data_IF_810622037789
#
_entry.id   IF_810622037789
#
_cell.length_a   1.000
_cell.length_b   1.000
_cell.length_c   1.000
_cell.angle_alpha   90.00
_cell.angle_beta   90.00
_cell.angle_gamma   90.00
#
_symmetry.space_group_name_H-M   'P 1'
#
loop_
_entity.id
_entity.type
_entity.pdbx_description
1 polymer ?
#
# COMPACT_ATOMS: atom_id res chain seq x y z
N UNK A 1 26.26 -26.82 4.41
CA UNK A 1 26.22 -25.86 3.84
C UNK A 1 24.96 -24.49 3.36
N UNK A 2 24.30 -25.18 1.71
CA UNK A 2 22.95 -24.65 1.90
C UNK A 2 21.79 -25.00 3.13
N UNK A 3 21.42 -25.98 3.28
CA UNK A 3 20.74 -25.81 4.27
C UNK A 3 21.01 -25.07 5.83
N UNK A 4 22.02 -25.06 5.97
CA UNK A 4 22.74 -24.49 7.11
C UNK A 4 22.91 -22.60 6.97
N UNK A 5 22.32 -22.50 5.69
CA UNK A 5 22.03 -20.70 5.44
C UNK A 5 21.14 -20.58 5.33
N UNK A 6 20.11 -21.45 4.67
CA UNK A 6 18.77 -21.55 5.07
C UNK A 6 17.74 -21.65 6.30
N UNK A 7 18.82 -22.22 7.38
CA UNK A 7 18.73 -21.95 8.68
C UNK A 7 19.06 -20.87 9.36
N UNK A 8 19.74 -19.88 8.45
CA UNK A 8 20.16 -18.58 9.34
C UNK A 8 19.28 -17.73 8.80
N UNK A 9 18.26 -17.40 8.06
CA UNK A 9 17.74 -16.87 7.47
C UNK A 9 16.29 -15.97 8.61
N UNK A 10 16.26 -14.82 8.60
CA UNK A 10 14.67 -14.82 9.74
C UNK A 10 13.89 -14.29 8.38
N UNK A 11 13.66 -14.74 6.93
CA UNK A 11 12.75 -14.52 5.81
C UNK A 11 12.36 -16.37 5.63
N UNK A 12 11.71 -17.17 5.36
CA UNK A 12 11.90 -18.04 4.93
C UNK A 12 12.10 -17.94 3.28
N UNK A 13 12.33 -18.85 2.47
CA UNK A 13 12.83 -18.55 1.26
C UNK A 13 11.92 -18.56 0.23
N UNK A 14 10.62 -19.49 0.37
CA UNK A 14 9.05 -19.53 -0.43
C UNK A 14 8.50 -18.57 -0.25
N UNK A 15 8.96 -17.25 1.36
CA UNK A 15 7.78 -16.16 0.83
C UNK A 15 8.59 -15.25 0.03
N UNK A 16 9.94 -15.33 -0.61
CA UNK A 16 10.63 -14.45 -1.30
C UNK A 16 10.34 -14.70 -2.44
N UNK A 17 10.35 -15.88 -2.93
CA UNK A 17 10.22 -16.24 -4.39
C UNK A 17 8.93 -16.65 -4.83
N UNK A 18 8.20 -16.58 -3.74
CA UNK A 18 6.22 -16.24 -4.01
C UNK A 18 6.00 -15.04 -4.46
N UNK A 19 6.32 -13.72 -3.13
CA UNK A 19 6.21 -12.24 -3.16
C UNK A 19 6.65 -11.96 -4.70
N UNK A 20 8.11 -12.62 -5.02
CA UNK A 20 8.47 -11.77 -6.30
C UNK A 20 7.53 -12.57 -7.44
N UNK A 21 7.61 -13.65 -7.79
CA UNK A 21 6.75 -14.31 -8.50
C UNK A 21 4.84 -13.58 -8.64
N UNK A 22 4.68 -13.21 -7.52
CA UNK A 22 3.65 -12.35 -7.65
C UNK A 22 3.90 -11.04 -8.15
N UNK A 23 4.77 -9.94 -7.25
CA UNK A 23 5.15 -9.10 -7.95
C UNK A 23 5.08 -8.68 -10.05
N UNK A 24 6.12 -9.48 -10.08
CA UNK A 24 6.11 -9.94 -11.55
C UNK A 24 5.18 -10.27 -11.89
N UNK A 25 4.34 -11.66 -12.18
CA UNK A 25 2.99 -11.32 -13.02
C UNK A 25 2.01 -10.02 -12.95
N UNK A 26 2.06 -9.73 -11.68
CA UNK A 26 1.23 -8.19 -11.51
C UNK A 26 1.58 -7.06 -12.26
N UNK A 27 2.55 -6.60 -12.17
CA UNK A 27 2.85 -6.03 -12.60
C UNK A 27 3.01 -5.98 -14.44
N UNK A 28 3.23 -7.48 -14.98
CA UNK A 28 2.99 -7.47 -16.20
C UNK A 28 1.60 -7.23 -16.70
N UNK A 29 0.28 -7.85 -16.05
CA UNK A 29 -0.61 -7.65 -16.49
C UNK A 29 -1.38 -6.46 -15.83
N UNK A 30 -0.97 -5.72 -14.99
CA UNK A 30 -1.29 -4.44 -14.73
C UNK A 30 -0.39 -2.95 -15.80
N UNK A 31 0.67 -3.55 -15.77
CA UNK A 31 1.52 -2.52 -16.94
C UNK A 31 0.24 -2.47 -18.48
N UNK A 32 0.28 -3.50 -18.84
CA UNK A 32 -0.91 -3.81 -19.97
C UNK A 32 -1.85 -3.45 -20.28
N UNK A 33 -3.28 -3.35 -19.16
CA UNK A 33 -3.73 -3.27 -18.59
C UNK A 33 -4.39 -1.78 -17.90
N UNK A 34 -3.62 -1.55 -17.25
CA UNK A 34 -3.86 -0.02 -16.31
C UNK A 34 -2.81 1.05 -16.92
N UNK A 35 -1.44 0.91 -17.35
CA UNK A 35 -0.43 1.45 -17.81
C UNK A 35 0.42 1.70 -16.80
N UNK A 36 1.94 2.27 -16.53
CA UNK A 36 2.45 2.37 -15.66
C UNK A 36 2.45 3.83 -14.45
N UNK A 37 1.78 4.23 -15.10
CA UNK A 37 0.86 5.29 -14.26
C UNK A 37 0.46 4.51 -12.81
N UNK A 38 -0.61 3.27 -13.12
CA UNK A 38 -1.09 2.44 -12.10
C UNK A 38 0.51 2.40 -10.73
N UNK A 39 1.24 1.63 -10.94
CA UNK A 39 2.09 1.95 -9.87
C UNK A 39 2.76 2.92 -9.44
N UNK A 40 1.87 4.21 -9.17
CA UNK A 40 2.03 5.54 -8.46
C UNK A 40 0.93 5.36 -7.21
N UNK A 41 0.26 4.27 -7.06
CA UNK A 41 -0.66 3.95 -5.84
C UNK A 41 0.82 3.77 -4.33
N UNK A 42 0.30 4.16 -3.57
CA UNK A 42 0.83 3.67 -2.19
C UNK A 42 0.65 2.24 -2.22
N UNK A 43 -0.25 1.31 -2.45
CA UNK A 43 -0.04 0.32 -2.21
C UNK A 43 0.39 -0.61 -3.28
N UNK A 44 0.93 -0.25 -4.21
CA UNK A 44 1.91 -0.67 -5.35
C UNK A 44 3.46 -0.28 -4.97
N UNK A 45 3.46 0.52 -4.88
CA UNK A 45 4.77 0.83 -4.51
C UNK A 45 4.95 -0.22 -2.74
N UNK A 46 4.43 0.21 -1.92
CA UNK A 46 4.54 -0.55 -1.15
C UNK A 46 4.81 -2.36 -1.50
N UNK A 47 4.12 -2.57 -2.59
CA UNK A 47 4.06 -4.08 -2.95
C UNK A 47 5.54 -4.10 -3.66
N UNK A 48 5.83 -3.66 -4.77
CA UNK A 48 6.97 -3.28 -4.87
C UNK A 48 7.86 -3.45 -4.22
N UNK A 49 8.11 -2.34 -3.28
CA UNK A 49 9.32 -2.26 -2.27
C UNK A 49 9.53 -3.72 -1.39
N UNK A 50 8.61 -4.12 -1.34
CA UNK A 50 8.89 -5.81 -0.43
C UNK A 50 9.52 -6.71 -1.48
N UNK A 51 9.75 -6.59 -2.22
CA UNK A 51 10.99 -7.65 -3.20
C UNK A 51 12.27 -7.18 -2.48
N UNK A 52 12.89 -6.45 -2.43
CA UNK A 52 14.03 -5.86 -1.85
C UNK A 52 14.06 -6.45 -0.43
N UNK A 53 12.59 -5.59 0.21
CA UNK A 53 12.76 -5.66 1.56
C UNK A 53 12.79 -7.29 2.18
N UNK A 54 12.26 -8.18 1.19
CA UNK A 54 12.08 -9.75 1.82
C UNK A 54 13.59 -10.27 1.62
N UNK A 55 13.84 -9.90 0.40
CA UNK A 55 15.29 -10.18 0.09
C UNK A 55 16.85 -9.69 1.11
N UNK A 56 16.95 -8.80 1.24
CA UNK A 56 17.53 -8.31 2.06
C UNK A 56 17.06 -8.23 3.27
N UNK A 57 16.27 -8.57 3.61
CA UNK A 57 15.34 -9.17 5.38
C UNK A 57 15.71 -7.58 6.26
N UNK A 58 15.28 -6.88 5.43
CA UNK A 58 15.14 -5.19 5.83
C UNK A 58 14.09 -4.72 7.05
N UNK A 59 14.35 -4.44 7.98
CA UNK A 59 13.45 -4.05 8.97
C UNK A 59 13.19 -2.53 8.52
N UNK A 60 13.69 -1.83 7.75
CA UNK A 60 13.68 -0.30 7.80
C UNK A 60 12.53 -0.65 6.20
N UNK A 61 12.83 -1.34 5.13
CA UNK A 61 12.06 -1.44 3.98
C UNK A 61 10.72 -1.52 4.45
N UNK A 62 10.37 -2.99 5.35
CA UNK A 62 9.18 -3.33 5.87
C UNK A 62 8.67 -2.40 6.61
N UNK A 63 9.02 -1.86 8.06
CA UNK A 63 8.61 -0.36 8.47
C UNK A 63 8.54 1.00 7.84
N UNK A 64 8.77 0.86 6.73
CA UNK A 64 8.42 1.49 6.07
C UNK A 64 7.53 1.61 5.14
N UNK A 65 7.03 0.81 4.18
CA UNK A 65 6.22 0.08 3.57
C UNK A 65 5.03 -0.32 4.69
N UNK A 66 5.16 -0.85 5.70
CA UNK A 66 3.94 -0.56 6.69
C UNK A 66 3.32 0.82 6.88
N UNK A 67 4.23 1.96 7.62
CA UNK A 67 4.06 2.74 7.43
C UNK A 67 3.18 3.97 6.81
N UNK A 68 3.26 3.53 5.46
CA UNK A 68 2.84 4.09 4.30
C UNK A 68 1.49 3.68 4.05
N UNK A 69 1.03 1.92 4.27
CA UNK A 69 0.07 1.69 3.57
C UNK A 69 -0.71 1.05 4.52
N UNK A 70 -0.50 0.56 5.89
CA UNK A 70 -0.87 -0.32 6.93
C UNK A 70 -2.90 0.38 6.88
N UNK A 71 -2.86 1.71 7.31
CA UNK A 71 -4.39 2.20 7.97
C UNK A 71 -5.15 1.88 6.20
N UNK A 72 -4.67 2.32 5.12
CA UNK A 72 -5.27 2.23 3.92
C UNK A 72 -5.67 0.37 3.39
N UNK A 73 -4.75 -0.18 3.94
CA UNK A 73 -5.05 -1.92 3.67
C UNK A 73 -5.91 -2.10 4.41
N UNK A 74 -5.95 -1.99 5.97
CA UNK A 74 -6.87 -2.41 6.84
C UNK A 74 -8.21 -1.66 6.29
N UNK A 75 -8.51 -0.44 5.87
CA UNK A 75 -9.68 0.02 5.02
C UNK A 75 -10.24 -0.69 3.92
N UNK A 76 -9.34 -1.12 3.15
CA UNK A 76 -9.25 -1.50 2.03
C UNK A 76 -10.06 -3.43 2.02
N UNK A 77 -9.44 -3.92 3.20
CA UNK A 77 -9.69 -5.15 3.50
C UNK A 77 -10.56 -5.02 4.22
N UNK A 78 -11.25 -4.27 5.48
CA UNK A 78 -12.75 -3.98 6.00
C UNK A 78 -13.68 -3.70 5.00
N UNK A 79 -13.32 -2.75 3.77
CA UNK A 79 -14.23 -2.48 2.86
C UNK A 79 -14.43 -3.71 2.16
N UNK A 80 -13.67 -4.43 1.48
CA UNK A 80 -13.87 -5.73 0.29
C UNK A 80 -14.52 -6.60 1.07
N UNK A 81 -14.70 -7.14 2.59
CA UNK A 81 -14.75 -8.33 3.05
C UNK A 81 -15.98 -7.92 4.02
N UNK A 82 -16.63 -6.99 4.31
CA UNK A 82 -17.76 -5.94 4.67
C UNK A 82 -18.97 -6.39 3.39
N UNK A 83 -18.31 -5.75 2.01
CA UNK A 83 -19.12 -6.23 1.04
C UNK A 83 -19.27 -7.42 0.73
N UNK A 84 -18.55 -7.90 0.46
CA UNK A 84 -18.64 -9.83 0.98
C UNK A 84 -19.63 -10.28 1.41
N UNK A 85 -20.01 -9.95 2.93
CA UNK A 85 -20.31 -10.56 3.59
C UNK A 85 -21.73 -9.74 3.80
N UNK A 86 -22.06 -8.58 3.10
CA UNK A 86 -23.43 -7.65 3.05
C UNK A 86 -23.40 -6.72 4.40
N UNK A 87 -22.78 -6.28 4.36
CA UNK A 87 -22.15 -5.54 5.78
C UNK A 87 -22.51 -4.50 5.98
N UNK A 88 -22.55 -3.31 6.56
CA UNK A 88 -22.61 -1.98 5.93
C UNK A 88 -21.97 -0.81 5.74
N UNK A 89 -21.48 -0.52 4.60
CA UNK A 89 -20.41 0.21 4.01
C UNK A 89 -19.43 1.14 4.70
N UNK A 90 -18.12 0.61 4.98
CA UNK A 90 -17.35 1.40 6.19
C UNK A 90 -16.57 2.60 4.78
N UNK A 91 -16.25 2.58 3.66
CA UNK A 91 -15.47 3.25 2.70
C UNK A 91 -15.63 2.65 1.20
N UNK A 92 -15.30 3.69 0.24
CA UNK A 92 -15.62 3.48 -0.90
C UNK A 92 -14.23 2.65 -1.55
N UNK A 93 -13.04 2.36 -0.94
CA UNK A 93 -11.61 2.43 -1.58
C UNK A 93 -12.01 0.84 -2.31
N UNK A 94 -12.21 0.34 -1.97
CA UNK A 94 -13.08 -1.32 -2.89
C UNK A 94 -13.64 -1.57 -3.30
N UNK A 95 -14.84 -0.37 -4.19
CA UNK A 95 -15.96 -0.59 -4.77
C UNK A 95 -15.54 -0.84 -6.03
N UNK A 96 -14.29 -0.74 -6.60
CA UNK A 96 -14.11 -1.01 -7.55
C UNK A 96 -14.13 -2.78 -8.06
N UNK A 97 -13.85 -3.48 -6.69
CA UNK A 97 -13.53 -5.09 -6.76
C UNK A 97 -15.38 -5.33 -7.19
N UNK A 98 -16.09 -4.74 -7.56
CA UNK A 98 -17.72 -5.10 -7.17
C UNK A 98 -18.34 -4.56 -8.91
N UNK A 99 -17.25 -3.62 -9.17
CA UNK A 99 -17.59 -2.92 -10.48
C UNK A 99 -18.11 -4.17 -11.90
N UNK A 100 -19.12 -4.78 -12.71
CA UNK A 100 -19.67 -5.53 -13.11
C UNK A 100 -18.97 -5.02 -14.83
N UNK A 101 -18.10 -3.92 -14.88
CA UNK A 101 -18.15 -3.59 -16.11
C UNK A 101 -16.34 -3.74 -16.09
N UNK A 102 -15.81 -4.32 -15.03
CA UNK A 102 -14.29 -4.63 -15.09
C UNK A 102 -14.72 -6.24 -15.26
N UNK A 103 -13.99 -7.39 -16.22
CA UNK A 103 -13.94 -8.45 -15.64
C UNK A 103 -13.18 -8.81 -14.79
N UNK A 104 -13.95 -10.03 -14.04
CA UNK A 104 -13.78 -10.52 -12.45
C UNK A 104 -12.38 -11.04 -12.32
N UNK A 105 -11.86 -11.55 -13.60
CA UNK A 105 -10.34 -12.06 -13.05
C UNK A 105 -9.12 -11.10 -13.09
N UNK A 106 -9.66 -9.97 -13.58
CA UNK A 106 -8.86 -8.36 -13.32
C UNK A 106 -8.78 -8.02 -12.07
N UNK A 107 -10.18 -7.96 -11.67
CA UNK A 107 -10.54 -7.98 -10.39
C UNK A 107 -9.82 -8.59 -8.98
N UNK A 108 -9.47 -9.46 -9.66
CA UNK A 108 -8.84 -10.76 -8.45
C UNK A 108 -7.51 -10.33 -8.77
N UNK A 109 -6.89 -9.72 -9.25
CA UNK A 109 -5.52 -9.37 -9.43
C UNK A 109 -5.22 -8.33 -8.28
N UNK A 110 -6.27 -7.62 -8.05
CA UNK A 110 -6.51 -6.24 -7.38
C UNK A 110 -6.17 -6.81 -5.45
N UNK A 111 -6.54 -8.30 -5.32
CA UNK A 111 -6.52 -9.47 -4.33
C UNK A 111 -5.02 -9.08 -3.45
N UNK A 112 -3.90 -8.84 -4.79
CA UNK A 112 -2.72 -8.68 -3.64
C UNK A 112 -2.42 -8.03 -2.26
N UNK A 113 -3.76 -6.65 -2.35
CA UNK A 113 -3.67 -6.35 -1.13
C UNK A 113 -3.71 -6.84 0.22
N UNK A 114 -4.61 -8.18 0.15
CA UNK A 114 -4.47 -9.53 1.78
C UNK A 114 -3.47 -9.76 1.92
N UNK A 115 -2.49 -10.35 0.89
CA UNK A 115 -0.94 -10.90 1.31
C UNK A 115 -0.37 -9.92 1.74
N UNK A 116 -0.69 -8.63 1.01
CA UNK A 116 0.23 -7.21 0.98
C UNK A 116 0.12 -6.80 2.88
N UNK A 117 -1.19 -7.05 2.97
CA UNK A 117 -1.58 -6.57 4.85
C UNK A 117 -1.10 -7.02 5.54
N UNK A 118 -1.26 -8.43 5.25
CA UNK A 118 -0.84 -9.39 5.93
C UNK A 118 0.88 -9.19 6.46
N UNK A 119 1.98 -8.89 5.06
CA UNK A 119 3.30 -9.22 4.73
C UNK A 119 3.72 -7.81 5.67
N UNK A 120 2.83 -6.76 5.55
CA UNK A 120 3.76 -5.69 6.27
C UNK A 120 3.51 -5.74 7.72
N UNK A 121 2.19 -6.60 8.23
CA UNK A 121 2.61 -6.57 9.65
C UNK A 121 3.28 -7.92 10.35
N UNK A 122 3.31 -8.67 9.36
CA UNK A 122 4.62 -9.84 9.56
C UNK A 122 5.94 -9.23 9.90
N UNK A 123 6.02 -8.97 8.61
CA UNK A 123 7.76 -8.52 8.36
C UNK A 123 8.27 -7.62 9.63
N UNK A 124 7.29 -6.78 10.14
CA UNK A 124 7.89 -5.81 11.47
C UNK A 124 7.82 -6.85 12.49
N UNK A 125 6.76 -7.47 13.01
CA UNK A 125 6.57 -8.42 14.22
C UNK A 125 8.24 -9.60 13.65
N UNK A 126 8.54 -9.75 12.75
CA UNK A 126 9.47 -10.71 12.54
C UNK A 126 10.67 -9.96 12.75
N UNK A 127 11.41 -8.95 12.08
CA UNK A 127 12.21 -7.76 11.75
C UNK A 127 12.46 -7.07 12.91
N UNK A 128 11.71 -6.57 13.60
CA UNK A 128 11.32 -5.58 14.17
C UNK A 128 10.91 -4.22 13.34
N UNK A 129 10.12 -3.43 14.34
CA UNK A 129 9.62 -2.50 13.86
C UNK A 129 10.88 -1.10 14.30
N UNK A 130 11.12 -0.34 13.04
CA UNK A 130 12.05 0.63 12.99
C UNK A 130 11.04 2.15 13.64
N UNK A 131 11.38 2.65 14.44
CA UNK A 131 10.52 3.98 14.20
C UNK A 131 11.02 4.70 14.03
N UNK A 132 12.41 5.16 13.35
CA UNK A 132 12.78 6.07 12.48
C UNK A 132 12.51 6.34 11.15
N UNK A 133 11.65 5.44 10.57
CA UNK A 133 10.50 5.57 9.28
C UNK A 133 9.84 6.57 8.71
N UNK A 134 9.68 7.04 10.38
CA UNK A 134 8.08 7.65 9.99
C UNK A 134 8.08 9.29 9.12
N UNK A 135 10.03 10.06 9.57
CA UNK A 135 9.66 10.83 8.63
C UNK A 135 10.13 10.71 7.07
N UNK A 136 10.63 9.53 7.00
CA UNK A 136 10.74 9.16 5.24
C UNK A 136 9.46 8.72 4.53
N UNK A 137 8.58 8.24 5.29
CA UNK A 137 7.15 7.77 4.73
C UNK A 137 5.95 8.94 4.50
N UNK A 138 6.60 10.12 5.15
CA UNK A 138 6.04 11.78 5.22
C UNK A 138 6.78 12.17 3.64
N UNK A 139 8.37 12.20 3.84
CA UNK A 139 9.00 12.56 2.55
C UNK A 139 8.47 12.12 1.40
N UNK A 140 8.59 10.70 1.14
CA UNK A 140 8.67 10.00 0.04
C UNK A 140 6.83 10.15 0.19
N UNK A 141 5.73 10.43 0.94
CA UNK A 141 4.46 10.22 0.37
C UNK A 141 3.92 11.62 -0.22
N UNK A 142 4.54 13.18 0.29
CA UNK A 142 4.72 14.02 -0.64
C UNK A 142 5.46 14.30 -1.55
N UNK A 143 6.38 13.18 -1.99
CA UNK A 143 7.06 13.41 -3.00
C UNK A 143 6.04 12.65 -4.36
N UNK A 144 5.87 11.34 -3.52
CA UNK A 144 5.00 10.29 -4.59
C UNK A 144 3.62 11.15 -4.88
N UNK A 145 2.53 12.03 -4.16
CA UNK A 145 1.81 12.92 -4.45
C UNK A 145 2.26 14.17 -5.32
N UNK A 146 3.06 14.69 -5.09
CA UNK A 146 3.41 15.70 -6.35
C UNK A 146 3.74 14.85 -7.82
N UNK A 147 4.76 13.87 -7.84
CA UNK A 147 5.05 12.91 -8.81
C UNK A 147 3.60 12.51 -9.22
N UNK A 148 2.44 12.40 -8.78
CA UNK A 148 1.22 11.83 -9.21
C UNK A 148 0.80 12.50 -10.03
N UNK A 149 0.76 13.67 -9.53
CA UNK A 149 -0.09 14.87 -9.66
C UNK A 149 0.55 15.04 -11.03
N UNK A 150 1.85 15.28 -10.86
CA UNK A 150 2.58 15.82 -12.22
C UNK A 150 2.34 14.64 -13.42
N UNK A 151 2.54 13.39 -13.25
CA UNK A 151 2.54 12.35 -14.43
C UNK A 151 1.32 12.21 -14.79
N UNK A 152 -0.01 12.52 -14.08
CA UNK A 152 -1.35 11.70 -14.38
C UNK A 152 -2.49 12.49 -15.06
N UNK A 153 -3.76 12.09 -15.13
CA UNK A 153 -4.77 12.92 -15.31
C UNK A 153 -6.01 12.57 -14.13
N UNK A 154 -6.60 13.89 -14.36
CA UNK A 154 -8.01 13.64 -13.58
C UNK A 154 -8.54 12.12 -13.35
N UNK A 155 -9.06 11.69 -14.22
CA UNK A 155 -9.62 10.59 -14.43
C UNK A 155 -9.28 9.43 -14.27
N UNK A 156 -7.62 9.51 -14.04
CA UNK A 156 -7.40 8.10 -12.67
C UNK A 156 -7.27 8.25 -11.74
N UNK A 157 -7.07 9.69 -10.56
CA UNK A 157 -7.32 10.04 -9.58
C UNK A 157 -6.44 8.98 -8.72
N UNK A 158 -5.17 8.78 -8.76
CA UNK A 158 -4.25 7.98 -8.35
C UNK A 158 -4.15 8.82 -7.14
N UNK A 159 -3.97 7.95 -5.84
CA UNK A 159 -3.92 9.10 -4.34
C UNK A 159 -4.68 9.80 -4.38
N UNK A 160 -5.86 9.53 -4.65
CA UNK A 160 -6.71 11.25 -4.76
C UNK A 160 -6.26 12.48 -5.19
N UNK A 161 -5.12 12.39 -5.69
CA UNK A 161 -4.37 14.34 -5.97
C UNK A 161 -5.33 14.94 -6.70
N UNK A 162 -6.17 14.31 -7.48
CA UNK A 162 -7.31 15.34 -8.15
C UNK A 162 -8.81 15.60 -7.38
N UNK A 163 -9.35 14.89 -6.53
CA UNK A 163 -9.98 14.69 -5.90
C UNK A 163 -10.39 13.48 -4.78
N UNK A 164 -10.93 14.28 -3.55
CA UNK A 164 -11.56 13.02 -2.81
C UNK A 164 -12.45 12.62 -2.73
N UNK A 165 -12.29 11.15 -1.89
CA UNK A 165 -13.50 9.90 -1.84
C UNK A 165 -15.05 10.82 -1.29
N UNK A 166 -14.90 11.91 -0.62
CA UNK A 166 -15.99 12.44 0.17
C UNK A 166 -16.30 13.55 -0.62
N UNK A 167 -17.66 14.28 -0.64
CA UNK A 167 -17.97 15.36 -1.09
C UNK A 167 -17.89 15.81 -0.77
N UNK A 168 -17.06 16.41 0.46
CA UNK A 168 -16.10 17.54 1.05
C UNK A 168 -15.13 17.65 0.73
N UNK A 169 -15.21 19.13 0.10
CA UNK A 169 -13.52 19.74 -0.17
C UNK A 169 -13.45 19.92 -1.62
N UNK A 170 -15.17 19.56 -2.61
CA UNK A 170 -15.11 19.48 -3.99
C UNK A 170 -14.36 20.81 -4.91
N UNK A 171 -14.83 22.05 -3.77
CA UNK A 171 -14.53 23.50 -4.04
C UNK A 171 -13.17 23.68 -3.94
N UNK A 172 -12.58 22.97 -3.61
CA UNK A 172 -10.52 23.61 -3.63
C UNK A 172 -9.87 23.73 -4.46
N UNK A 173 -9.05 24.72 -4.44
CA UNK A 173 -8.38 24.74 -5.61
C UNK A 173 -7.04 23.82 -5.57
N UNK A 174 -6.81 23.36 -6.94
CA UNK A 174 -5.73 22.54 -6.98
C UNK A 174 -4.55 22.41 -5.76
N UNK A 175 -4.34 23.93 -5.56
CA UNK A 175 -2.96 23.63 -4.50
C UNK A 175 -3.50 23.85 -3.35
N UNK A 176 -4.80 23.80 -3.08
CA UNK A 176 -5.34 23.76 -1.11
C UNK A 176 -5.51 22.29 -1.39
N UNK A 177 -5.84 22.09 -2.49
CA UNK A 177 -6.23 20.10 -2.38
C UNK A 177 -5.04 19.39 -2.35
N UNK A 178 -3.46 20.12 -3.06
CA UNK A 178 -2.65 19.14 -2.10
C UNK A 178 -1.62 19.51 -1.16
N UNK A 179 -2.24 20.77 -0.87
CA UNK A 179 -1.72 20.57 0.64
C UNK A 179 -2.84 19.89 1.91
N UNK A 180 -3.89 20.19 1.85
CA UNK A 180 -4.69 18.97 2.66
C UNK A 180 -4.14 17.67 2.18
N UNK A 181 -3.99 17.00 1.19
CA UNK A 181 -3.19 15.78 1.23
C UNK A 181 -2.43 15.41 2.09
N UNK A 182 -1.51 16.73 1.41
CA UNK A 182 -0.13 16.61 1.89
C UNK A 182 0.19 16.21 3.31
N UNK A 183 -0.87 16.88 4.37
CA UNK A 183 -1.07 17.13 5.79
C UNK A 183 -1.72 15.93 6.08
N UNK A 184 -3.34 15.10 5.80
CA UNK A 184 -4.00 14.26 5.81
C UNK A 184 -3.64 13.50 6.31
N UNK A 185 -2.39 13.00 5.07
CA UNK A 185 -1.70 11.24 4.79
C UNK A 185 -1.23 10.94 5.69
N UNK A 186 -0.18 12.19 6.29
CA UNK A 186 0.72 11.72 7.04
C UNK A 186 -0.06 12.07 8.58
N UNK A 187 -0.83 12.72 8.78
CA UNK A 187 -1.73 13.18 10.00
C UNK A 187 -2.40 12.23 10.51
N UNK A 188 -3.00 11.67 9.43
CA UNK A 188 -4.67 10.56 9.46
C UNK A 188 -4.21 9.35 9.03
N UNK A 189 -3.32 8.47 8.35
CA UNK A 189 -3.18 7.55 7.76
C UNK A 189 -1.50 6.77 8.38
N UNK A 190 -0.84 7.51 8.53
CA UNK A 190 0.64 6.97 8.26
C UNK A 190 0.93 7.18 9.83
N UNK A 191 0.84 8.21 10.61
CA UNK A 191 0.84 8.77 11.79
C UNK A 191 0.21 7.29 13.02
N UNK A 192 -1.27 6.99 12.20
CA UNK A 192 -2.16 5.85 13.43
C UNK A 192 -1.43 4.54 13.06
N UNK A 193 -0.66 4.48 12.01
CA UNK A 193 -0.36 3.25 11.71
C UNK A 193 1.24 3.14 11.95
N UNK A 194 2.07 4.26 12.32
CA UNK A 194 3.37 4.34 12.66
C UNK A 194 3.17 4.05 14.17
N UNK A 195 2.26 4.88 15.32
CA UNK A 195 1.92 4.32 16.26
C UNK A 195 1.56 3.19 16.76
N UNK A 196 0.59 2.66 15.96
CA UNK A 196 -0.05 0.99 16.33
C UNK A 196 1.26 0.18 16.02
N UNK A 197 2.25 0.15 14.82
CA UNK A 197 3.09 -0.33 14.36
C UNK A 197 4.01 -0.59 15.43
N UNK A 198 4.50 0.88 16.12
CA UNK A 198 5.54 0.97 16.77
C UNK A 198 4.91 0.55 18.68
N UNK A 199 3.67 0.44 19.06
CA UNK A 199 3.09 0.10 20.20
C UNK A 199 3.58 -1.58 20.25
N UNK A 200 3.38 -2.00 18.70
CA UNK A 200 2.98 -3.88 18.59
C UNK A 200 4.67 -4.49 18.85
N UNK A 201 5.34 -3.65 18.25
CA UNK A 201 6.55 -4.45 17.62
C UNK A 201 7.57 -3.66 17.84
N UNK A 202 7.63 -1.90 18.58
CA UNK A 202 8.78 -1.43 19.20
C UNK A 202 9.41 -1.98 20.25
N UNK A 203 10.94 -2.06 20.43
CA UNK A 203 11.58 -2.36 21.53
C UNK A 203 11.82 -1.13 22.45
#
# INVERSE_FOLDING_TARGET
MADELLASTLVPLWLKVAWTAMVFFIVLIYWRHRGPANFLWFSDIAFLALVPGLWLESSFIFSLAACMVLVPEILWSVSYFGALLHLPRVTGIADYMFDEQEPLWLRAVSLFHVPLLAVIVWGPWRLGYDPGVYPWAVLIAWFVLLLTRWLTKSKENINHVYRFPVAAGANLTAVKHMLVLMMVLPLALQLPGHLLLWVMFGN
#
